data_IF_910057649742
#
_entry.id   IF_910057649742
#
_cell.length_a   1.000
_cell.length_b   1.000
_cell.length_c   1.000
_cell.angle_alpha   90.00
_cell.angle_beta   90.00
_cell.angle_gamma   90.00
#
_symmetry.space_group_name_H-M   'P 1'
#
loop_
_entity.id
_entity.type
_entity.pdbx_description
1 polymer ?
#
# COMPACT_ATOMS: atom_id res chain seq x y z
N UNK A 1 8.41 -4.04 22.99
CA UNK A 1 9.30 -3.81 21.86
C UNK A 1 10.02 -3.69 19.99
N UNK A 2 10.58 -4.48 19.70
CA UNK A 2 10.89 -4.90 18.63
C UNK A 2 9.49 -5.40 17.77
N UNK A 3 8.35 -6.32 17.99
CA UNK A 3 6.74 -6.34 17.57
C UNK A 3 6.32 -4.81 17.15
N UNK A 4 6.42 -3.88 18.15
CA UNK A 4 5.65 -2.57 18.09
C UNK A 4 6.47 -1.97 16.88
N UNK A 5 7.68 -2.12 16.77
CA UNK A 5 8.79 -1.12 15.83
C UNK A 5 8.30 -2.26 14.50
N UNK A 6 8.18 -3.44 14.56
CA UNK A 6 8.22 -3.76 13.25
C UNK A 6 6.51 -3.80 12.78
N UNK A 7 5.37 -3.75 13.53
CA UNK A 7 4.57 -3.41 13.28
C UNK A 7 3.99 -2.23 12.84
N UNK A 8 4.90 -1.26 12.97
CA UNK A 8 5.04 0.74 12.56
C UNK A 8 5.40 0.23 11.16
N UNK A 9 6.78 -0.43 10.97
CA UNK A 9 7.91 -0.19 10.09
C UNK A 9 6.75 -0.96 8.93
N UNK A 10 6.41 -2.07 9.11
CA UNK A 10 5.57 -2.54 8.39
C UNK A 10 3.71 -1.92 7.46
N UNK A 11 3.61 -0.77 8.58
CA UNK A 11 2.54 -0.20 7.82
C UNK A 11 2.72 1.19 7.68
N UNK A 12 3.87 1.82 7.68
CA UNK A 12 4.11 2.91 7.20
C UNK A 12 3.95 3.04 5.61
N UNK A 13 4.66 2.76 4.75
CA UNK A 13 4.33 2.26 3.20
C UNK A 13 2.97 2.55 2.94
N UNK A 14 1.96 2.04 3.45
CA UNK A 14 0.69 1.87 3.13
C UNK A 14 -0.33 2.94 3.86
N UNK A 15 -0.20 3.78 4.88
CA UNK A 15 -0.34 4.92 5.30
C UNK A 15 0.52 6.47 4.69
N UNK A 16 1.55 6.10 3.69
CA UNK A 16 1.99 6.50 2.69
C UNK A 16 1.18 6.97 1.69
N UNK A 17 0.53 5.68 0.82
CA UNK A 17 0.18 5.61 0.03
C UNK A 17 -1.09 6.09 0.37
N UNK A 18 -1.37 5.88 1.22
CA UNK A 18 -3.23 6.16 1.77
C UNK A 18 -3.47 7.80 1.71
N UNK A 19 -2.47 8.59 2.13
CA UNK A 19 -2.23 9.71 2.29
C UNK A 19 -1.70 10.76 0.80
N UNK A 20 -1.27 9.70 -0.15
CA UNK A 20 -0.65 10.18 -1.43
C UNK A 20 -2.42 10.22 -2.24
N UNK A 21 -3.26 9.39 -1.96
CA UNK A 21 -4.40 8.75 -2.76
C UNK A 21 -5.50 9.48 -2.19
N UNK A 22 -5.41 9.84 -0.64
CA UNK A 22 -6.44 10.67 -0.39
C UNK A 22 -6.21 12.23 -1.08
N UNK A 23 -4.81 12.50 -1.12
CA UNK A 23 -4.40 13.84 -1.71
C UNK A 23 -4.70 14.14 -3.37
N UNK A 24 -4.56 12.97 -3.78
CA UNK A 24 -4.89 13.14 -5.68
C UNK A 24 -7.04 12.94 -5.27
N UNK A 25 -7.67 12.53 -4.43
CA UNK A 25 -8.82 12.46 -4.47
C UNK A 25 -9.22 13.66 -3.86
N UNK A 26 -8.92 14.46 -3.17
CA UNK A 26 -9.53 15.96 -2.23
C UNK A 26 -9.05 16.54 -3.74
N UNK A 27 -7.96 16.80 -4.70
CA UNK A 27 -7.77 17.60 -5.42
C UNK A 27 -8.34 17.30 -7.10
N UNK A 28 -8.52 15.67 -7.32
CA UNK A 28 -9.49 15.60 -8.59
C UNK A 28 -10.41 14.21 -7.85
N UNK A 29 -11.71 13.80 -7.82
CA UNK A 29 -12.50 12.72 -7.56
C UNK A 29 -12.89 11.89 -8.24
N UNK A 30 -11.78 11.56 -9.73
CA UNK A 30 -11.69 10.85 -10.63
C UNK A 30 -11.94 9.49 -9.89
N UNK A 31 -12.64 8.63 -10.96
CA UNK A 31 -12.61 7.01 -10.69
C UNK A 31 -11.17 6.23 -10.59
N UNK A 32 -10.26 6.69 -11.10
CA UNK A 32 -9.46 6.13 -10.73
C UNK A 32 -8.20 6.49 -9.72
N UNK A 33 -8.33 7.60 -9.00
CA UNK A 33 -8.18 8.57 -7.92
C UNK A 33 -9.27 7.72 -6.36
N UNK A 34 -10.18 7.65 -6.76
CA UNK A 34 -11.15 6.58 -6.09
C UNK A 34 -10.81 5.34 -5.31
N UNK A 35 -10.39 4.80 -6.67
CA UNK A 35 -10.08 2.79 -7.16
C UNK A 35 -8.41 2.89 -5.80
N UNK A 36 -7.58 3.71 -6.38
CA UNK A 36 -6.21 4.10 -5.26
C UNK A 36 -6.27 4.28 -4.26
N UNK A 37 -6.87 5.32 -3.71
CA UNK A 37 -7.62 5.83 -2.16
C UNK A 37 -8.42 4.29 -1.69
N UNK A 38 -9.23 3.58 -2.02
CA UNK A 38 -10.14 2.54 -1.60
C UNK A 38 -8.83 1.09 -1.19
N UNK A 39 -8.25 1.03 -2.20
CA UNK A 39 -7.97 0.02 -2.01
C UNK A 39 -6.32 0.67 -0.92
N UNK A 40 -5.68 1.81 -1.15
CA UNK A 40 -4.62 2.18 -0.37
C UNK A 40 -5.38 2.11 1.22
N UNK A 41 -7.08 2.61 1.33
CA UNK A 41 -7.27 2.52 2.76
C UNK A 41 -7.92 0.94 3.38
N UNK A 42 -8.30 -0.10 2.56
CA UNK A 42 -8.16 -1.96 2.55
C UNK A 42 -6.98 -1.70 3.01
N UNK A 43 -5.38 -1.71 2.55
CA UNK A 43 -4.31 -2.58 2.75
C UNK A 43 -4.07 -1.52 4.23
N UNK A 44 -3.91 -0.80 4.72
CA UNK A 44 -3.72 -0.05 5.30
C UNK A 44 -4.69 0.11 6.53
N UNK A 45 -6.13 0.10 6.67
CA UNK A 45 -7.32 -0.41 7.54
C UNK A 45 -7.19 -1.83 8.13
N UNK A 46 -6.94 -2.61 7.10
CA UNK A 46 -6.87 -4.67 7.28
C UNK A 46 -6.15 -4.09 8.33
N UNK A 47 -4.06 -3.95 7.76
CA UNK A 47 -3.21 -3.92 8.78
C UNK A 47 -3.43 -3.51 10.44
N UNK A 48 -4.04 -2.37 10.25
CA UNK A 48 -4.03 -1.51 11.69
C UNK A 48 -5.14 -2.10 12.42
N UNK A 49 -6.08 -3.29 12.04
CA UNK A 49 -7.43 -3.79 12.54
C UNK A 49 -6.69 -5.08 13.14
N UNK A 50 -5.66 -6.08 12.27
CA UNK A 50 -4.86 -7.06 12.90
C UNK A 50 -3.97 -6.72 13.85
N UNK A 51 -3.69 -5.44 13.92
CA UNK A 51 -2.82 -4.91 15.01
C UNK A 51 -3.60 -4.26 16.33
N UNK A 52 -4.58 -3.80 16.18
CA UNK A 52 -5.33 -3.71 17.14
C UNK A 52 -5.84 -4.76 17.82
N UNK A 53 -6.44 -5.72 17.56
CA UNK A 53 -6.97 -7.21 17.45
C UNK A 53 -5.71 -8.05 17.80
N UNK A 54 -4.53 -8.10 17.72
CA UNK A 54 -3.37 -8.84 18.20
C UNK A 54 -1.95 -8.50 18.56
N UNK A 55 -1.97 -7.28 19.07
CA UNK A 55 -0.94 -7.22 19.47
C UNK A 55 -1.00 -7.28 20.95
N UNK A 56 0.35 -8.00 21.46
CA UNK A 56 0.88 -8.86 22.81
C UNK A 56 0.41 -8.30 23.81
N UNK A 57 0.33 -6.70 23.94
CA UNK A 57 0.27 -5.37 24.90
C UNK A 57 -0.89 -4.59 25.09
N UNK A 58 -2.08 -3.98 24.42
CA UNK A 58 -3.01 -3.81 24.22
C UNK A 58 -3.86 -4.79 23.29
N UNK A 59 -3.88 -5.65 22.50
CA UNK A 59 -4.59 -6.40 21.16
C UNK A 59 -5.97 -6.86 22.25
N UNK A 60 -6.73 -6.81 21.50
CA UNK A 60 -8.51 -7.61 21.78
C UNK A 60 -7.99 -9.07 22.33
N UNK A 61 -7.70 -10.16 21.31
CA UNK A 61 -6.96 -11.40 21.33
C UNK A 61 -5.88 -11.37 21.14
N UNK A 62 -4.98 -11.07 22.01
CA UNK A 62 -3.41 -11.47 21.57
C UNK A 62 -3.07 -12.96 21.73
N UNK A 63 -3.69 -13.82 22.52
CA UNK A 63 -3.68 -15.53 22.33
C UNK A 63 -4.05 -15.98 20.83
N UNK A 64 -4.79 -15.14 20.02
CA UNK A 64 -6.02 -15.62 18.49
C UNK A 64 -6.65 -16.88 19.14
N UNK A 65 -7.21 -16.60 20.22
CA UNK A 65 -8.17 -17.68 20.74
C UNK A 65 -9.57 -18.11 19.74
N UNK A 66 -10.01 -16.68 19.60
CA UNK A 66 -11.11 -16.75 19.07
C UNK A 66 -11.32 -17.17 17.61
N UNK A 67 -12.29 -17.88 17.29
CA UNK A 67 -12.42 -18.04 15.73
C UNK A 67 -12.72 -16.56 14.60
N UNK A 68 -12.96 -15.45 15.47
CA UNK A 68 -12.53 -14.24 14.89
C UNK A 68 -11.78 -13.78 14.35
N UNK A 69 -9.92 -14.42 15.16
CA UNK A 69 -9.21 -14.29 14.78
C UNK A 69 -8.65 -14.87 13.54
N UNK A 70 -9.09 -16.24 13.23
CA UNK A 70 -9.11 -16.80 12.12
C UNK A 70 -9.33 -16.14 11.05
N UNK A 71 -10.51 -16.21 11.27
CA UNK A 71 -11.01 -14.97 9.58
C UNK A 71 -10.93 -13.77 9.63
N UNK A 72 -10.29 -13.35 10.60
CA UNK A 72 -9.59 -11.67 10.15
C UNK A 72 -8.25 -12.00 9.74
N UNK A 73 -7.28 -12.56 10.04
CA UNK A 73 -6.38 -13.32 9.53
C UNK A 73 -6.10 -13.27 8.23
N UNK A 74 -6.75 -14.37 7.92
CA UNK A 74 -7.16 -14.35 6.69
C UNK A 74 -7.82 -13.91 5.65
N UNK A 75 -8.53 -13.09 6.30
CA UNK A 75 -9.73 -11.96 5.24
C UNK A 75 -8.85 -10.52 5.27
N UNK A 76 -8.05 -10.31 6.28
CA UNK A 76 -7.06 -9.25 5.87
C UNK A 76 -5.90 -9.17 4.61
N UNK A 77 -5.23 -10.78 4.72
CA UNK A 77 -4.53 -11.24 3.75
C UNK A 77 -5.16 -10.93 2.47
N UNK A 78 -6.41 -12.02 1.97
CA UNK A 78 -6.72 -11.13 0.49
C UNK A 78 -7.24 -10.21 0.80
N UNK A 79 -7.87 -9.11 2.01
CA UNK A 79 -8.34 -7.66 1.36
C UNK A 79 -6.89 -7.07 1.22
N UNK A 80 -5.67 -7.51 1.42
CA UNK A 80 -4.22 -6.71 1.29
C UNK A 80 -4.10 -6.71 0.06
N UNK A 81 -4.35 -7.86 -0.25
CA UNK A 81 -3.71 -8.69 -1.82
C UNK A 81 -4.91 -7.03 -2.87
N UNK A 82 -5.68 -7.90 -2.75
CA UNK A 82 -6.91 -6.85 -3.67
C UNK A 82 -6.46 -5.49 -3.36
N UNK A 83 -6.33 -4.96 -2.67
CA UNK A 83 -5.85 -3.09 -1.91
C UNK A 83 -4.69 -2.63 -2.84
N UNK A 84 -4.05 -3.94 -2.48
CA UNK A 84 -2.75 -3.68 -3.66
C UNK A 84 -2.83 -4.26 -4.83
N UNK A 85 -3.69 -4.77 -5.55
CA UNK A 85 -4.13 -4.49 -7.05
C UNK A 85 -4.81 -3.69 -7.14
N UNK A 86 -5.93 -2.95 -6.59
CA UNK A 86 -6.63 -1.83 -6.68
C UNK A 86 -5.16 -0.54 -7.00
N UNK A 87 -4.74 -0.23 -6.03
CA UNK A 87 -3.84 0.44 -5.88
C UNK A 87 -2.92 0.49 -7.16
N UNK A 88 -2.17 -0.66 -7.50
CA UNK A 88 -1.26 -0.72 -8.48
C UNK A 88 -1.99 -0.86 -9.96
N UNK A 89 -2.81 -1.02 -10.13
CA UNK A 89 -4.00 -1.29 -11.33
C UNK A 89 -4.39 0.45 -11.44
N UNK A 90 -4.73 1.13 -10.48
CA UNK A 90 -5.22 2.57 -10.53
C UNK A 90 -4.33 3.38 -11.04
N UNK A 91 -2.98 3.09 -10.53
CA UNK A 91 -1.34 3.96 -10.73
C UNK A 91 -1.60 3.75 -11.93
N UNK A 92 -1.31 2.53 -12.41
CA UNK A 92 -0.96 1.53 -13.75
C UNK A 92 -1.53 2.44 -15.15
N UNK A 93 -2.81 2.50 -14.41
CA UNK A 93 -3.90 3.04 -15.73
C UNK A 93 -4.05 4.77 -16.01
N UNK A 94 -3.83 5.66 -14.66
CA UNK A 94 -3.36 6.71 -14.06
C UNK A 94 -1.77 7.18 -14.96
N UNK A 95 -1.04 6.24 -15.13
CA UNK A 95 0.15 6.68 -16.14
C UNK A 95 0.71 5.68 -17.13
N UNK A 96 -0.66 5.78 -18.07
CA UNK A 96 -0.63 5.14 -19.17
C UNK A 96 0.20 6.39 -20.05
N UNK A 97 0.96 5.80 -21.08
CA UNK A 97 1.65 6.82 -22.08
C UNK A 97 0.17 7.75 -22.22
N UNK A 98 0.44 8.83 -22.24
CA UNK A 98 -0.49 10.30 -22.97
C UNK A 98 0.51 11.57 -23.65
N UNK A 99 0.32 11.79 -25.07
CA UNK A 99 0.52 13.24 -25.15
C UNK A 99 1.06 14.30 -24.60
N UNK A 100 1.85 15.15 -24.11
CA UNK A 100 1.75 16.23 -22.93
C UNK A 100 2.03 15.74 -21.69
N UNK A 101 2.23 14.04 -21.54
CA UNK A 101 2.27 13.88 -19.80
C UNK A 101 3.85 13.08 -19.55
N UNK A 102 4.50 14.16 -18.50
CA UNK A 102 5.45 13.96 -17.76
C UNK A 102 5.78 12.51 -18.08
N UNK A 103 7.12 11.41 -18.30
CA UNK A 103 6.78 10.08 -17.78
C UNK A 103 7.61 9.75 -16.76
N UNK A 104 7.58 9.12 -15.80
CA UNK A 104 8.05 8.93 -14.30
C UNK A 104 9.76 8.57 -14.64
N UNK A 105 10.10 9.93 -14.32
CA UNK A 105 11.54 9.72 -13.81
C UNK A 105 12.52 8.19 -13.76
N UNK A 106 13.29 7.87 -14.58
CA UNK A 106 13.26 6.82 -14.89
C UNK A 106 14.40 5.51 -13.82
N UNK A 107 14.98 7.25 -13.02
CA UNK A 107 16.09 6.37 -11.31
C UNK A 107 14.79 6.34 -10.35
N UNK A 108 13.80 7.17 -10.41
CA UNK A 108 13.28 6.52 -9.51
C UNK A 108 12.38 5.42 -9.60
N UNK A 109 11.75 4.97 -10.93
CA UNK A 109 11.39 3.51 -11.35
C UNK A 109 11.99 2.49 -10.90
N UNK A 110 13.12 2.72 -11.88
CA UNK A 110 14.14 1.44 -11.52
C UNK A 110 14.19 1.16 -10.01
N UNK A 111 14.71 2.05 -8.90
CA UNK A 111 14.86 2.26 -7.73
C UNK A 111 13.73 1.57 -6.73
N UNK A 112 12.95 1.93 -7.11
CA UNK A 112 11.40 0.99 -6.84
C UNK A 112 10.71 -0.11 -7.15
N UNK A 113 11.14 -0.48 -8.67
CA UNK A 113 11.04 -1.93 -9.07
C UNK A 113 12.05 -2.73 -8.18
N UNK A 114 13.23 -2.51 -8.03
CA UNK A 114 14.34 -3.15 -7.50
C UNK A 114 14.08 -3.17 -6.26
N UNK A 115 13.81 -2.61 -4.99
CA UNK A 115 13.28 -2.61 -3.78
C UNK A 115 11.87 -3.43 -4.19
N UNK A 116 11.15 -3.20 -4.46
CA UNK A 116 9.51 -3.71 -4.61
C UNK A 116 10.22 -5.38 -5.01
N UNK A 117 11.04 -5.82 -6.37
CA UNK A 117 11.73 -7.26 -6.69
C UNK A 117 12.08 -7.92 -5.02
N UNK A 118 13.64 -6.92 -4.92
CA UNK A 118 13.93 -7.56 -3.60
C UNK A 118 13.30 -7.49 -2.51
N UNK A 119 12.37 -7.25 -2.09
CA UNK A 119 11.29 -7.29 -0.61
C UNK A 119 10.59 -8.41 -1.01
N UNK A 120 10.05 -9.09 -2.29
CA UNK A 120 9.42 -9.95 -2.79
C UNK A 120 9.76 -11.34 -3.00
N UNK A 121 11.05 -10.95 -3.64
CA UNK A 121 12.22 -12.02 -3.46
C UNK A 121 12.40 -12.48 -2.40
N UNK A 122 12.44 -11.46 -1.32
CA UNK A 122 13.18 -12.23 0.22
C UNK A 122 11.76 -12.76 1.44
N UNK A 123 10.28 -12.00 0.69
CA UNK A 123 8.75 -12.19 1.28
C UNK A 123 8.37 -13.71 1.17
N UNK A 124 8.82 -14.02 -0.50
CA UNK A 124 8.25 -15.35 -0.64
C UNK A 124 8.70 -16.69 0.22
N UNK A 125 10.16 -16.84 0.54
CA UNK A 125 10.55 -17.85 1.17
C UNK A 125 10.23 -17.80 2.62
N UNK A 126 10.35 -16.28 3.12
CA UNK A 126 9.59 -16.10 4.25
C UNK A 126 8.19 -16.41 4.63
N UNK A 127 7.16 -16.33 3.28
CA UNK A 127 6.08 -16.43 3.81
C UNK A 127 5.58 -18.00 4.38
N UNK A 128 7.11 -19.13 3.62
CA UNK A 128 6.66 -20.31 4.00
C UNK A 128 6.58 -20.34 5.53
N UNK A 129 7.60 -20.21 5.63
CA UNK A 129 8.34 -19.95 7.42
C UNK A 129 7.65 -19.49 8.08
N UNK A 130 6.40 -18.02 7.75
CA UNK A 130 5.80 -17.52 8.72
C UNK A 130 4.57 -18.42 8.92
N UNK A 131 4.13 -19.24 7.72
CA UNK A 131 2.83 -20.14 7.63
C UNK A 131 3.30 -21.81 8.72
N UNK A 132 4.61 -21.85 8.34
CA UNK A 132 4.73 -23.19 9.42
C UNK A 132 4.66 -23.22 10.74
N UNK A 133 5.43 -21.62 10.79
CA UNK A 133 5.17 -21.24 12.78
C UNK A 133 3.83 -21.05 12.92
N UNK A 134 2.90 -20.57 11.99
CA UNK A 134 1.76 -20.15 12.46
C UNK A 134 1.56 -18.85 12.70
N UNK A 135 2.34 -17.54 12.11
CA UNK A 135 2.75 -16.48 12.42
C UNK A 135 2.19 -15.59 11.06
N UNK A 136 0.95 -15.86 10.63
CA UNK A 136 -0.17 -14.85 9.45
C UNK A 136 -0.04 -13.53 10.37
N UNK A 137 0.56 -12.84 10.57
CA UNK A 137 0.82 -11.61 11.39
C UNK A 137 1.20 -10.73 10.36
N UNK A 138 0.44 -9.40 10.35
CA UNK A 138 1.11 -8.12 9.31
C UNK A 138 2.53 -7.90 9.71
N UNK A 139 3.05 -8.08 10.62
CA UNK A 139 4.16 -7.57 11.19
C UNK A 139 5.28 -9.10 10.99
N UNK A 140 4.81 -10.19 10.37
CA UNK A 140 5.71 -11.44 10.07
C UNK A 140 6.58 -10.88 9.68
N UNK A 141 7.66 -11.74 8.80
CA UNK A 141 8.89 -11.36 8.67
C UNK A 141 8.53 -11.17 7.16
N UNK A 142 7.98 -12.05 6.29
CA UNK A 142 7.26 -11.81 4.78
C UNK A 142 6.88 -10.04 4.95
N UNK A 143 6.17 -10.32 5.66
CA UNK A 143 4.88 -9.21 5.78
C UNK A 143 5.70 -7.07 5.48
N UNK A 144 6.71 -7.75 6.53
CA UNK A 144 7.77 -6.77 6.65
C UNK A 144 8.72 -6.50 5.64
N UNK A 145 9.35 -7.48 5.16
CA UNK A 145 10.01 -7.76 3.57
C UNK A 145 9.49 -7.09 3.05
N UNK A 146 8.56 -7.68 2.31
CA UNK A 146 7.54 -7.02 1.09
C UNK A 146 7.22 -5.68 1.68
N UNK A 147 6.68 -4.78 2.34
CA UNK A 147 6.48 -3.58 2.97
C UNK A 147 7.44 -2.61 2.87
N UNK A 148 8.45 -3.08 3.45
CA UNK A 148 10.08 -2.11 3.42
C UNK A 148 10.27 -2.42 1.59
N UNK A 149 10.66 -3.34 1.07
CA UNK A 149 10.44 -2.89 -0.67
C UNK A 149 9.19 -2.27 -1.16
N UNK A 150 8.13 -2.08 -0.95
CA UNK A 150 7.23 -1.02 -1.04
C UNK A 150 7.70 0.93 -0.89
N UNK A 151 8.08 0.67 0.09
CA UNK A 151 8.67 2.16 0.94
C UNK A 151 9.40 3.18 -0.32
N UNK A 152 10.12 2.65 -0.82
CA UNK A 152 10.73 4.00 -1.67
C UNK A 152 9.38 4.19 -3.12
N UNK A 153 8.55 3.09 -3.31
CA UNK A 153 7.57 3.74 -4.28
C UNK A 153 6.51 4.53 -3.55
N UNK A 154 6.00 4.12 -2.61
CA UNK A 154 5.02 4.72 -1.58
C UNK A 154 5.39 5.90 -1.20
N UNK A 155 6.50 6.34 -0.82
CA UNK A 155 7.43 7.91 -0.97
C UNK A 155 7.11 8.27 -2.33
N UNK A 156 7.85 7.91 -2.92
CA UNK A 156 7.30 8.73 -4.80
C UNK A 156 6.28 8.62 -5.04
N UNK A 157 5.50 7.90 -4.35
CA UNK A 157 3.81 8.24 -5.02
C UNK A 157 3.36 9.29 -3.96
N UNK A 158 3.96 9.49 -3.03
CA UNK A 158 3.31 10.57 -2.50
C UNK A 158 3.60 11.97 -2.91
N UNK A 159 5.20 12.03 -2.25
CA UNK A 159 5.77 13.33 -2.99
C UNK A 159 5.67 13.55 -4.55
N UNK A 160 5.11 12.50 -5.42
CA UNK A 160 4.32 12.97 -6.60
C UNK A 160 2.89 13.30 -6.63
N UNK A 161 2.03 13.22 -5.52
CA UNK A 161 0.75 13.96 -4.91
C UNK A 161 0.78 14.94 -4.66
N UNK A 162 2.19 15.19 -3.89
CA UNK A 162 2.06 16.74 -3.35
C UNK A 162 2.64 17.54 -4.65
N UNK A 163 3.33 17.02 -5.83
CA UNK A 163 4.36 17.50 -6.56
C UNK A 163 3.69 18.08 -7.83
N UNK A 164 2.77 17.10 -8.15
CA UNK A 164 1.98 17.26 -9.96
C UNK A 164 0.90 17.03 -9.77
N UNK A 165 -0.26 16.60 -8.86
CA UNK A 165 -1.41 16.65 -9.03
C UNK A 165 -2.19 18.23 -8.93
N UNK A 166 -1.47 18.74 -9.00
CA UNK A 166 -2.08 20.10 -9.04
C UNK A 166 -2.09 20.79 -10.82
N UNK A 167 -0.87 20.10 -11.53
CA UNK A 167 -0.68 20.87 -12.68
C UNK A 167 -1.15 19.68 -13.54
N UNK A 168 -1.10 18.23 -13.27
CA UNK A 168 -2.09 17.51 -14.44
C UNK A 168 -3.41 18.08 -14.10
N UNK A 169 -4.10 18.44 -13.06
CA UNK A 169 -5.66 19.14 -13.10
C UNK A 169 -5.64 20.12 -14.03
N UNK A 170 -5.02 20.90 -14.32
CA UNK A 170 -5.15 22.36 -15.46
C UNK A 170 -5.13 21.82 -16.35
N UNK A 171 -4.23 20.56 -16.62
CA UNK A 171 -4.56 20.16 -18.31
C UNK A 171 -5.87 19.32 -18.55
N UNK A 172 -6.07 18.65 -17.77
CA UNK A 172 -7.41 17.32 -17.52
C UNK A 172 -8.74 18.88 -18.19
N UNK A 173 -8.98 19.87 -17.02
CA UNK A 173 -9.54 20.96 -16.80
C UNK A 173 -9.48 21.71 -18.48
N UNK A 174 -8.66 21.98 -19.06
CA UNK A 174 -8.34 22.38 -20.11
C UNK A 174 -8.54 21.49 -21.68
N UNK A 175 -8.66 20.19 -21.13
CA UNK A 175 -8.95 19.64 -22.35
C UNK A 175 -10.35 19.18 -22.22
N UNK A 176 -11.47 19.62 -20.98
CA UNK A 176 -12.37 19.28 -21.09
C UNK A 176 -13.34 20.57 -21.53
N UNK A 177 -12.74 21.51 -21.49
CA UNK A 177 -13.33 22.82 -22.12
C UNK A 177 -12.77 23.26 -23.28
N UNK A 178 -11.54 21.93 -24.18
CA UNK A 178 -12.32 22.16 -25.54
C UNK A 178 -12.31 21.45 -26.58
N UNK A 179 -13.52 20.49 -25.86
CA UNK A 179 -14.59 19.60 -26.70
C UNK A 179 -15.85 20.36 -26.04
#
# INVERSE_FOLDING_TARGET
>A
MLAFLGAVAAQLPWWLLLAGALRKVLLHSGRLQRLQAEGAAVAAGGMLACWVMFDPTVGVDPARESSLAYWLARGEEGLFLIGMMLVGMGYFLERRPRPGLTPWPRAGKAAAAAAILAGGLIALPLSGVDALAGQRLPWALSRLSWSLGMLPFAAAYLAEAWRRAPLELKHAVKNEMDI
#
